data_IF_996305727518
#
_entry.id   IF_996305727518
#
_cell.length_a   1.000
_cell.length_b   1.000
_cell.length_c   1.000
_cell.angle_alpha   90.00
_cell.angle_beta   90.00
_cell.angle_gamma   90.00
#
_symmetry.space_group_name_H-M   'P 1'
#
loop_
_entity.id
_entity.type
_entity.pdbx_description
1 polymer ?
#
# COMPACT_ATOMS: atom_id res chain seq x y z
N UNK A 1 -11.49 -25.71 11.89
CA UNK A 1 -12.60 -24.43 11.63
C UNK A 1 -10.95 -23.08 12.01
N UNK A 2 -10.90 -22.71 10.53
CA UNK A 2 -10.07 -21.85 10.57
C UNK A 2 -10.52 -20.19 10.45
N UNK A 3 -10.86 -19.62 11.19
CA UNK A 3 -11.50 -18.33 11.75
C UNK A 3 -10.86 -17.55 9.82
N UNK A 4 -11.60 -17.09 9.80
CA UNK A 4 -11.36 -16.19 8.22
C UNK A 4 -11.41 -14.70 9.53
N UNK A 5 -10.11 -14.43 9.43
CA UNK A 5 -9.73 -13.09 10.41
C UNK A 5 -10.05 -11.68 9.27
N UNK A 6 -11.10 -10.66 10.08
CA UNK A 6 -11.69 -10.09 9.06
C UNK A 6 -11.22 -8.38 9.01
N UNK A 7 -10.02 -8.48 9.95
CA UNK A 7 -9.14 -7.25 10.15
C UNK A 7 -7.96 -7.74 9.99
N UNK A 8 -7.01 -6.74 9.29
CA UNK A 8 -5.55 -6.97 9.59
C UNK A 8 -4.95 -6.85 10.64
N UNK A 9 -3.40 -8.10 11.40
CA UNK A 9 -2.57 -7.09 12.39
C UNK A 9 -2.12 -6.02 12.59
N UNK A 10 -3.06 -5.09 12.91
CA UNK A 10 -2.29 -2.91 12.53
C UNK A 10 -1.75 -2.85 13.95
N UNK A 11 -2.04 -3.69 15.15
CA UNK A 11 -1.74 -3.75 16.88
C UNK A 11 -0.40 -4.01 16.82
N UNK A 12 0.07 -5.17 16.31
CA UNK A 12 1.53 -5.56 15.56
C UNK A 12 2.49 -5.01 15.10
N UNK A 13 1.95 -3.88 14.19
CA UNK A 13 3.04 -3.28 13.38
C UNK A 13 4.16 -2.02 14.45
N UNK A 14 3.85 -1.95 15.88
CA UNK A 14 4.37 -0.99 16.04
C UNK A 14 5.37 -1.55 17.32
N UNK A 15 5.31 -2.92 17.53
CA UNK A 15 5.91 -3.80 18.82
C UNK A 15 7.01 -3.67 18.70
N UNK A 16 8.12 -3.21 17.51
CA UNK A 16 9.06 -2.90 17.49
C UNK A 16 9.87 -1.55 17.62
N UNK A 17 8.64 -0.89 18.44
CA UNK A 17 8.91 0.92 18.49
C UNK A 17 9.41 1.78 17.11
N UNK A 18 9.89 0.67 16.03
CA UNK A 18 9.77 1.21 14.71
C UNK A 18 9.03 1.16 13.65
N UNK A 19 8.38 2.03 12.75
CA UNK A 19 7.76 1.87 11.62
C UNK A 19 8.14 2.60 10.48
N UNK A 20 8.33 1.77 9.54
CA UNK A 20 9.33 2.18 8.45
C UNK A 20 8.00 1.70 7.37
N UNK A 21 7.71 2.79 6.59
CA UNK A 21 6.49 2.20 5.16
C UNK A 21 7.68 3.34 3.71
N UNK A 22 7.20 2.75 2.97
CA UNK A 22 7.47 2.54 1.21
C UNK A 22 6.51 2.97 0.63
N UNK A 23 5.74 4.19 0.17
CA UNK A 23 4.65 4.62 -1.17
C UNK A 23 5.14 4.85 -1.90
N UNK A 24 5.31 4.02 -2.92
CA UNK A 24 5.46 4.20 -4.28
C UNK A 24 4.39 4.80 -4.93
N UNK A 25 4.37 5.99 -6.01
CA UNK A 25 3.56 6.30 -6.94
C UNK A 25 3.99 5.94 -8.56
N UNK A 26 3.66 5.04 -9.08
CA UNK A 26 4.41 4.47 -10.27
C UNK A 26 3.67 5.59 -11.73
N UNK A 27 3.90 5.20 -12.56
CA UNK A 27 3.55 6.19 -13.81
C UNK A 27 2.03 5.67 -14.11
N UNK A 28 1.77 6.59 -14.35
CA UNK A 28 0.46 6.21 -15.06
C UNK A 28 0.30 6.10 -16.89
N UNK A 29 0.30 5.21 -17.33
CA UNK A 29 0.39 4.50 -19.02
C UNK A 29 -0.32 5.01 -20.11
N UNK A 30 -1.27 6.09 -19.40
CA UNK A 30 -1.77 7.21 -20.22
C UNK A 30 -1.32 8.70 -20.21
N UNK A 31 0.21 8.81 -19.90
CA UNK A 31 0.90 9.95 -20.18
C UNK A 31 0.29 11.33 -19.79
N UNK A 32 0.90 11.60 -18.73
CA UNK A 32 0.52 12.86 -18.01
C UNK A 32 1.55 13.24 -17.05
N UNK A 33 1.18 14.42 -16.25
CA UNK A 33 1.65 15.14 -15.03
C UNK A 33 0.99 14.10 -13.70
N UNK A 34 0.00 13.36 -14.15
CA UNK A 34 -0.85 12.83 -13.09
C UNK A 34 -0.27 12.02 -11.46
N UNK A 35 0.75 11.39 -12.25
CA UNK A 35 1.78 10.78 -10.66
C UNK A 35 1.99 12.23 -10.07
N UNK A 36 2.49 13.05 -11.02
CA UNK A 36 3.23 14.40 -10.08
C UNK A 36 2.06 15.25 -9.34
N UNK A 37 1.01 15.38 -9.82
CA UNK A 37 0.18 15.40 -9.00
C UNK A 37 -0.13 14.80 -7.66
N UNK A 38 -0.61 13.38 -8.20
CA UNK A 38 -0.69 12.35 -6.92
C UNK A 38 0.39 12.65 -6.06
N UNK A 39 1.49 12.62 -6.41
CA UNK A 39 2.79 12.82 -5.75
C UNK A 39 2.63 14.25 -4.63
N UNK A 40 2.41 15.33 -5.38
CA UNK A 40 2.47 16.77 -4.57
C UNK A 40 1.43 16.41 -3.78
N UNK A 41 0.08 16.01 -3.86
CA UNK A 41 -1.12 15.54 -3.03
C UNK A 41 -0.62 14.46 -1.68
N UNK A 42 -0.29 13.56 -1.53
CA UNK A 42 0.67 13.05 -1.04
C UNK A 42 1.32 13.50 0.13
N UNK A 43 2.42 14.17 -0.93
CA UNK A 43 3.26 15.07 -0.48
C UNK A 43 2.93 16.10 0.95
N UNK A 44 1.30 17.22 0.41
CA UNK A 44 0.90 18.11 1.12
C UNK A 44 0.18 17.03 2.43
N UNK A 45 -0.72 15.61 2.02
CA UNK A 45 -1.49 15.29 3.36
C UNK A 45 -0.31 14.81 4.15
N UNK A 46 0.79 14.24 3.79
CA UNK A 46 1.64 13.53 4.92
C UNK A 46 2.08 14.40 5.33
N UNK A 47 2.69 15.50 5.40
CA UNK A 47 2.67 16.85 6.15
C UNK A 47 1.55 17.75 6.95
N UNK A 48 0.18 17.31 6.37
CA UNK A 48 -0.86 17.76 7.26
C UNK A 48 -0.64 17.07 8.61
N UNK A 49 -0.82 15.30 8.61
CA UNK A 49 -0.76 14.48 9.66
C UNK A 49 0.43 14.51 10.15
N UNK A 50 1.30 15.86 10.36
CA UNK A 50 2.13 15.90 10.89
C UNK A 50 3.46 15.18 11.13
N UNK A 51 4.01 14.53 9.41
CA UNK A 51 4.80 13.94 9.30
C UNK A 51 6.33 15.25 8.54
N UNK A 52 7.28 15.30 9.16
CA UNK A 52 7.99 16.32 8.65
C UNK A 52 8.97 15.56 7.59
N UNK A 53 9.23 16.52 6.87
CA UNK A 53 10.40 16.02 5.40
C UNK A 53 11.98 16.04 6.23
N UNK A 54 12.31 14.73 6.15
CA UNK A 54 13.84 15.18 6.77
C UNK A 54 14.92 14.64 5.65
N UNK A 55 14.55 13.90 4.13
CA UNK A 55 15.90 14.42 3.02
C UNK A 55 14.91 14.05 2.27
N UNK A 56 15.21 14.26 0.99
CA UNK A 56 15.01 14.03 -0.54
C UNK A 56 16.14 13.72 -1.55
N UNK A 57 16.05 13.15 -2.62
CA UNK A 57 16.39 13.23 -3.84
C UNK A 57 15.15 13.80 -5.28
N UNK A 58 15.74 13.76 -6.09
CA UNK A 58 14.68 13.60 -7.29
C UNK A 58 14.02 12.39 -7.54
N UNK A 59 13.21 12.64 -7.05
CA UNK A 59 12.09 11.37 -7.27
C UNK A 59 11.43 10.34 -5.80
N UNK A 60 12.73 10.79 -4.76
CA UNK A 60 12.29 10.34 -3.14
C UNK A 60 12.29 11.50 -2.54
N UNK A 61 11.51 11.19 -1.26
CA UNK A 61 11.24 12.31 -0.32
C UNK A 61 11.33 11.45 1.42
N UNK A 62 11.69 11.36 2.10
CA UNK A 62 12.29 10.79 3.59
C UNK A 62 11.54 11.75 4.16
N UNK A 63 9.81 10.96 4.89
CA UNK A 63 9.05 11.56 6.48
C UNK A 63 9.62 11.16 7.45
N UNK A 64 9.68 11.83 8.82
CA UNK A 64 9.89 10.95 10.03
C UNK A 64 8.50 11.87 10.87
N UNK A 65 8.21 10.91 12.04
CA UNK A 65 7.27 11.46 13.37
C UNK A 65 7.65 10.77 14.15
N UNK A 66 7.71 11.50 15.70
CA UNK A 66 8.00 9.85 16.38
C UNK A 66 6.29 10.53 17.15
N UNK A 67 5.44 9.61 17.46
CA UNK A 67 4.10 9.35 18.33
C UNK A 67 4.15 8.65 19.13
N UNK A 68 3.21 8.55 20.13
CA UNK A 68 2.86 7.61 21.03
C UNK A 68 1.98 6.83 21.09
N UNK A 69 2.22 5.38 21.16
CA UNK A 69 1.00 4.39 20.63
C UNK A 69 1.03 3.40 21.60
N UNK A 70 0.09 3.16 22.36
CA UNK A 70 -0.13 2.03 23.97
C UNK A 70 0.83 2.04 24.95
N UNK A 71 1.86 3.81 25.19
CA UNK A 71 2.65 4.08 25.90
C UNK A 71 4.07 3.66 25.92
N UNK A 72 4.13 3.38 24.23
CA UNK A 72 5.31 3.19 23.45
C UNK A 72 5.29 4.10 23.08
N UNK A 73 7.09 4.45 22.87
CA UNK A 73 7.21 5.56 21.79
C UNK A 73 7.69 5.44 20.22
N UNK A 74 7.23 5.33 19.46
CA UNK A 74 7.11 4.71 18.00
C UNK A 74 8.22 6.11 17.25
N UNK A 75 9.16 5.13 16.60
CA UNK A 75 10.01 6.23 15.15
C UNK A 75 9.39 5.60 14.41
N UNK A 76 8.56 6.74 13.48
CA UNK A 76 8.03 6.53 11.73
C UNK A 76 9.16 7.10 10.81
N UNK A 77 9.02 6.44 10.02
CA UNK A 77 10.34 6.47 8.72
C UNK A 77 9.30 6.28 7.53
N UNK A 78 8.73 7.20 6.75
CA UNK A 78 8.09 7.16 5.96
C UNK A 78 8.79 7.70 4.00
N UNK A 79 9.07 7.02 3.13
CA UNK A 79 9.24 6.97 1.92
C UNK A 79 8.72 7.22 1.04
N UNK A 80 8.37 8.26 0.77
CA UNK A 80 7.31 8.61 -0.77
C UNK A 80 8.52 8.68 -1.98
N UNK A 81 8.05 7.57 -3.23
CA UNK A 81 8.86 7.36 -4.02
C UNK A 81 7.92 8.18 -5.60
N UNK A 82 8.38 8.76 -6.14
CA UNK A 82 7.70 9.54 -7.44
C UNK A 82 8.30 8.20 -8.69
N UNK A 83 7.47 7.13 -8.85
CA UNK A 83 8.55 6.31 -10.13
C UNK A 83 9.13 6.58 -11.59
N UNK A 84 8.63 7.26 -11.88
CA UNK A 84 8.93 7.99 -13.23
C UNK A 84 9.97 9.34 -12.85
N UNK A 85 10.57 9.59 -12.07
CA UNK A 85 11.03 10.84 -11.98
C UNK A 85 12.19 9.87 -11.28
N UNK A 86 12.05 9.05 -9.99
CA UNK A 86 13.47 8.61 -9.22
C UNK A 86 14.89 8.57 -9.60
N UNK A 87 15.87 8.73 -9.94
CA UNK A 87 16.86 9.08 -10.16
C UNK A 87 17.61 7.43 -10.28
N UNK A 88 17.27 6.66 -9.01
CA UNK A 88 17.82 5.09 -8.45
C UNK A 88 17.50 4.79 -9.12
N UNK A 89 18.19 3.42 -8.72
CA UNK A 89 17.64 1.96 -8.95
C UNK A 89 16.60 1.36 -8.74
N UNK A 90 14.86 1.49 -9.30
CA UNK A 90 13.58 0.96 -8.25
C UNK A 90 13.63 -0.59 -8.26
N UNK A 91 14.48 -1.35 -8.87
CA UNK A 91 14.43 -2.51 -8.72
C UNK A 91 15.36 -2.81 -7.30
N UNK A 92 16.18 -2.34 -7.07
CA UNK A 92 17.07 -1.82 -6.14
C UNK A 92 16.64 -1.55 -4.63
N UNK A 93 15.84 -0.39 -4.77
CA UNK A 93 14.79 0.17 -4.01
C UNK A 93 13.73 -0.55 -3.85
N UNK A 94 13.19 -1.70 -4.43
CA UNK A 94 11.81 -2.52 -4.34
C UNK A 94 12.60 -3.83 -3.57
N UNK A 95 13.71 -4.03 -3.56
CA UNK A 95 14.83 -5.33 -3.12
C UNK A 95 14.49 -4.53 -1.31
N UNK A 96 15.15 -3.35 -1.23
CA UNK A 96 15.42 -2.74 -0.13
C UNK A 96 14.18 -2.98 1.04
N UNK A 97 13.18 -2.40 0.37
CA UNK A 97 11.94 -2.25 0.74
C UNK A 97 11.31 -3.24 1.36
N UNK A 98 11.39 -4.39 0.50
CA UNK A 98 10.82 -5.90 0.47
C UNK A 98 11.63 -6.14 2.11
N UNK A 99 12.34 -6.24 2.22
CA UNK A 99 13.04 -6.45 3.46
C UNK A 99 12.89 -6.02 4.69
N UNK A 100 12.67 -4.57 4.58
CA UNK A 100 12.74 -3.56 5.95
C UNK A 100 11.92 -2.92 6.61
N UNK A 101 10.81 -2.78 5.52
CA UNK A 101 9.45 -1.96 5.52
C UNK A 101 8.41 -3.11 6.16
N UNK A 102 7.79 -2.43 7.25
CA UNK A 102 6.56 -2.89 7.95
C UNK A 102 5.21 -2.57 7.13
N UNK A 103 5.32 -1.32 6.58
CA UNK A 103 4.28 -1.19 5.47
C UNK A 103 4.95 -0.46 3.81
N UNK A 104 4.19 -1.40 2.79
CA UNK A 104 4.64 -1.41 1.61
C UNK A 104 3.22 -0.84 0.88
N UNK A 105 2.91 0.68 0.46
CA UNK A 105 2.20 0.85 -0.86
C UNK A 105 2.63 1.17 -1.94
N UNK A 106 1.67 0.51 -3.26
CA UNK A 106 2.04 0.96 -4.37
C UNK A 106 0.82 1.21 -5.11
N UNK A 107 0.84 2.10 -5.37
CA UNK A 107 0.34 3.01 -6.41
C UNK A 107 0.08 2.46 -8.11
N UNK A 108 -0.62 2.07 -8.63
CA UNK A 108 0.10 1.46 -10.03
C UNK A 108 -1.28 1.53 -10.85
N UNK A 109 -1.11 1.94 -12.55
CA UNK A 109 -2.17 1.45 -13.22
C UNK A 109 -2.14 -0.22 -13.76
N UNK A 110 -3.09 -0.96 -13.70
CA UNK A 110 -2.37 -1.82 -14.52
C UNK A 110 -3.69 -2.02 -15.55
N UNK A 111 -3.43 -2.75 -16.73
CA UNK A 111 -4.03 -2.56 -17.88
C UNK A 111 -4.95 -3.84 -18.05
N UNK A 112 -5.89 -3.70 -19.12
CA UNK A 112 -7.18 -4.68 -18.89
C UNK A 112 -6.25 -5.29 -20.30
N UNK A 113 -6.78 -6.97 -20.30
CA UNK A 113 -6.41 -7.89 -21.34
C UNK A 113 -4.72 -8.01 -21.63
N UNK A 114 -4.54 -8.61 -22.97
CA UNK A 114 -3.43 -8.95 -23.34
C UNK A 114 -2.25 -7.69 -23.55
N UNK A 115 -3.18 -6.75 -23.50
CA UNK A 115 -2.36 -5.68 -23.72
C UNK A 115 -1.38 -5.46 -22.17
N UNK A 116 -0.51 -6.11 -22.48
CA UNK A 116 1.05 -5.56 -21.14
C UNK A 116 1.27 -4.10 -21.21
N UNK A 117 0.18 -3.44 -20.87
CA UNK A 117 0.67 -2.08 -19.82
C UNK A 117 0.69 -2.64 -18.32
N UNK A 118 2.14 -3.36 -18.00
CA UNK A 118 2.44 -3.70 -16.73
C UNK A 118 3.77 -2.54 -17.11
N UNK A 119 3.40 -1.55 -16.16
CA UNK A 119 4.29 -0.40 -15.67
C UNK A 119 5.39 -0.80 -15.34
N UNK A 120 6.23 -0.84 -15.97
CA UNK A 120 8.03 -1.39 -15.53
C UNK A 120 7.85 -1.99 -13.82
N UNK A 121 7.48 -0.85 -13.18
CA UNK A 121 6.74 -0.79 -11.88
C UNK A 121 6.44 -1.97 -10.89
N UNK A 122 5.17 -2.86 -11.90
CA UNK A 122 4.65 -3.31 -11.57
C UNK A 122 5.87 -4.92 -11.77
N UNK A 123 6.18 -4.78 -12.79
CA UNK A 123 7.01 -6.03 -13.29
C UNK A 123 8.36 -6.02 -11.90
N UNK A 124 9.09 -5.23 -11.93
CA UNK A 124 9.76 -4.71 -11.07
C UNK A 124 9.72 -5.30 -9.47
N UNK A 125 8.51 -4.61 -9.27
CA UNK A 125 7.99 -5.14 -7.54
C UNK A 125 7.42 -6.38 -7.79
N UNK A 126 6.97 -7.29 -8.47
CA UNK A 126 6.72 -9.01 -8.74
C UNK A 126 7.95 -9.88 -9.10
N UNK A 127 8.98 -8.91 -9.83
CA UNK A 127 10.20 -9.57 -10.01
C UNK A 127 10.95 -9.44 -8.81
N UNK A 128 11.09 -8.37 -7.96
CA UNK A 128 12.09 -8.45 -6.58
C UNK A 128 11.41 -9.89 -5.79
N UNK A 129 10.09 -9.74 -5.75
CA UNK A 129 9.40 -10.56 -5.13
C UNK A 129 9.42 -12.11 -5.70
N UNK A 130 9.81 -12.33 -6.68
CA UNK A 130 9.81 -13.84 -7.05
C UNK A 130 11.71 -14.35 -7.58
N UNK A 131 12.49 -13.02 -7.47
CA UNK A 131 14.06 -13.31 -7.18
C UNK A 131 14.77 -13.85 -6.03
N UNK A 132 13.59 -13.73 -4.97
CA UNK A 132 13.36 -14.79 -3.47
C UNK A 132 15.20 -14.46 -2.93
N UNK A 133 15.56 -13.32 -3.04
CA UNK A 133 16.64 -12.61 -2.43
C UNK A 133 16.74 -12.77 -1.34
N UNK A 134 17.13 -14.06 -0.69
CA UNK A 134 17.37 -14.80 0.88
C UNK A 134 15.79 -14.63 1.23
N UNK A 135 14.95 -15.76 1.77
CA UNK A 135 13.99 -14.95 3.19
C UNK A 135 14.59 -14.75 4.05
N UNK A 136 14.00 -12.98 4.06
CA UNK A 136 14.12 -12.39 5.40
C UNK A 136 13.43 -13.28 6.24
N UNK A 137 14.29 -13.09 7.63
CA UNK A 137 13.99 -13.45 9.08
C UNK A 137 12.43 -12.71 8.56
N UNK A 138 11.11 -13.53 8.35
CA UNK A 138 10.36 -13.16 8.08
C UNK A 138 9.65 -12.59 9.18
N UNK A 139 9.73 -10.97 8.95
CA UNK A 139 8.90 -10.22 10.19
C UNK A 139 7.25 -10.77 9.93
N UNK A 140 6.73 -11.19 11.08
CA UNK A 140 5.45 -12.10 11.19
C UNK A 140 4.20 -10.42 10.96
N UNK A 141 4.80 -9.32 10.51
CA UNK A 141 3.98 -8.29 10.60
C UNK A 141 4.51 -6.77 10.03
N UNK A 142 3.64 -7.57 8.71
CA UNK A 142 3.94 -6.77 7.52
C UNK A 142 2.74 -6.68 6.92
N UNK A 143 2.53 -5.22 6.49
CA UNK A 143 0.87 -5.03 5.42
C UNK A 143 1.46 -4.39 4.42
N UNK A 144 0.80 -5.06 3.04
CA UNK A 144 0.78 -4.77 2.27
C UNK A 144 -0.44 -4.03 1.73
N UNK A 145 -0.07 -2.74 0.71
CA UNK A 145 -0.78 -2.35 0.10
C UNK A 145 -1.22 -1.86 -1.11
N UNK A 146 -1.34 -2.48 -1.94
CA UNK A 146 -1.82 -2.86 -3.09
C UNK A 146 -2.95 -1.95 -4.05
N UNK A 147 -2.91 -0.98 -4.31
CA UNK A 147 -3.63 0.26 -4.71
C UNK A 147 -3.41 0.14 -7.06
N UNK A 148 -4.34 -0.84 -7.44
CA UNK A 148 -4.23 -0.42 -8.81
C UNK A 148 -5.92 -1.61 -9.04
N UNK A 149 -5.95 -1.84 -10.55
CA UNK A 149 -6.94 -2.50 -10.70
C UNK A 149 -6.63 -3.91 -10.82
N UNK A 150 -7.34 -4.43 -10.64
CA UNK A 150 -7.50 -6.30 -10.44
C UNK A 150 -5.98 -6.65 -9.54
N UNK A 151 -5.65 -5.72 -8.93
CA UNK A 151 -4.66 -6.20 -7.55
C UNK A 151 -4.50 -7.42 -7.30
N UNK A 152 -5.60 -8.20 -7.18
CA UNK A 152 -6.11 -9.77 -6.44
C UNK A 152 -5.65 -10.69 -7.87
N UNK A 153 -5.46 -10.10 -8.57
CA UNK A 153 -4.67 -10.95 -9.63
C UNK A 153 -3.60 -10.97 -9.82
N UNK A 154 -3.06 -10.03 -9.81
CA UNK A 154 -1.24 -9.53 -10.13
C UNK A 154 -0.55 -10.51 -8.65
N UNK A 155 -1.26 -9.80 -7.77
CA UNK A 155 -0.38 -9.70 -6.68
C UNK A 155 -0.48 -11.16 -5.31
N UNK A 156 -1.74 -11.59 -5.37
CA UNK A 156 -2.07 -12.21 -4.47
C UNK A 156 -1.15 -13.74 -4.55
N UNK A 157 -1.30 -14.74 -5.65
CA UNK A 157 -0.53 -15.56 -5.43
C UNK A 157 1.22 -15.14 -5.04
N UNK A 158 1.76 -14.28 -5.63
CA UNK A 158 2.83 -14.08 -5.74
C UNK A 158 3.53 -13.44 -4.48
N UNK A 159 2.66 -12.69 -3.65
CA UNK A 159 2.93 -12.34 -2.61
C UNK A 159 2.87 -13.10 -1.89
N UNK A 160 1.73 -14.48 -1.71
CA UNK A 160 1.55 -15.52 -0.83
C UNK A 160 2.92 -16.10 -1.17
N UNK A 161 3.37 -16.78 -2.01
CA UNK A 161 4.44 -17.68 -2.51
C UNK A 161 5.64 -17.00 -1.57
N UNK A 162 5.94 -15.25 -1.54
CA UNK A 162 7.09 -14.27 -1.32
C UNK A 162 6.84 -14.92 0.29
N UNK A 163 5.57 -14.23 1.13
CA UNK A 163 6.04 -14.07 2.77
C UNK A 163 5.23 -15.33 2.96
N UNK A 164 4.29 -15.93 2.50
CA UNK A 164 3.62 -16.94 3.15
C UNK A 164 2.36 -16.48 4.02
N UNK A 165 1.74 -17.17 4.58
CA UNK A 165 0.32 -17.12 5.54
C UNK A 165 0.01 -16.40 6.78
N UNK A 166 1.52 -15.69 6.92
CA UNK A 166 1.76 -15.06 8.60
C UNK A 166 1.41 -13.71 8.22
N UNK A 167 1.36 -12.66 7.14
CA UNK A 167 1.36 -11.40 6.17
C UNK A 167 0.19 -10.61 5.97
N UNK A 168 -0.57 -9.40 6.53
CA UNK A 168 -1.61 -9.13 5.90
C UNK A 168 -1.32 -8.57 4.74
N UNK A 169 -2.30 -8.91 3.40
CA UNK A 169 -2.66 -8.13 2.25
C UNK A 169 -4.00 -7.15 2.41
N UNK A 170 -3.83 -6.39 2.46
CA UNK A 170 -5.04 -5.06 1.89
C UNK A 170 -5.18 -5.23 -0.01
N UNK A 171 -6.28 -5.63 -0.43
CA UNK A 171 -5.94 -5.15 -1.82
C UNK A 171 -7.12 -4.21 -2.12
N UNK A 172 -7.31 -3.45 -2.84
CA UNK A 172 -8.41 -2.02 -3.01
C UNK A 172 -8.70 -2.40 -4.29
N UNK A 173 -10.00 -2.87 -4.55
CA UNK A 173 -10.81 -4.05 -5.35
C UNK A 173 -11.45 -3.22 -6.50
N UNK A 174 -11.78 -2.40 -6.10
CA UNK A 174 -12.81 -1.87 -7.05
C UNK A 174 -12.63 -0.49 -8.04
N UNK A 175 -12.14 0.70 -7.72
CA UNK A 175 -11.96 1.77 -8.65
C UNK A 175 -10.61 2.22 -8.21
N UNK A 176 -9.75 2.19 -8.63
CA UNK A 176 -8.32 2.49 -9.20
C UNK A 176 -8.53 4.18 -9.85
N UNK A 177 -8.93 4.95 -9.39
CA UNK A 177 -8.81 6.19 -9.39
C UNK A 177 -7.63 6.57 -9.04
N UNK A 178 -6.92 6.97 -10.04
CA UNK A 178 -5.22 6.90 -10.23
C UNK A 178 -5.05 7.88 -9.22
N UNK A 179 -6.04 9.35 -9.53
CA UNK A 179 -6.02 10.44 -8.83
C UNK A 179 -6.00 10.59 -7.37
N UNK A 180 -6.48 9.25 -6.89
CA UNK A 180 -6.82 9.42 -5.60
C UNK A 180 -5.93 8.46 -4.35
N UNK A 181 -4.86 9.36 -3.67
CA UNK A 181 -4.44 8.80 -3.14
C UNK A 181 -4.60 9.28 -1.24
N UNK A 182 -5.59 10.35 -1.07
CA UNK A 182 -5.51 10.58 0.30
C UNK A 182 -5.94 9.53 1.13
N UNK A 183 -6.67 8.11 0.65
CA UNK A 183 -7.35 6.98 1.76
C UNK A 183 -5.82 6.35 2.56
N UNK A 184 -4.79 6.35 2.12
CA UNK A 184 -3.85 5.76 2.36
C UNK A 184 -2.85 6.42 3.62
N UNK A 185 -3.11 8.05 3.09
CA UNK A 185 -2.73 8.66 4.42
C UNK A 185 -3.14 8.54 5.35
N UNK A 186 -4.63 8.45 5.14
CA UNK A 186 -5.69 8.22 5.91
C UNK A 186 -5.45 7.19 7.05
N UNK A 187 -4.91 5.89 6.27
CA UNK A 187 -4.81 4.84 6.71
C UNK A 187 -3.38 5.32 7.64
N UNK A 188 -2.42 5.83 7.32
CA UNK A 188 -1.26 5.78 7.76
C UNK A 188 -1.61 6.46 9.31
N UNK A 189 -2.36 7.89 9.29
CA UNK A 189 -2.83 8.59 10.04
C UNK A 189 -3.74 8.49 11.39
N UNK A 190 -4.49 6.75 11.01
CA UNK A 190 -5.94 6.68 11.56
C UNK A 190 -4.60 4.80 12.53
N UNK A 191 -3.72 4.57 12.13
CA UNK A 191 -2.92 3.68 12.56
C UNK A 191 -2.06 4.57 13.38
N UNK A 192 -1.20 5.29 12.89
CA UNK A 192 -0.61 6.25 14.38
C UNK A 192 -1.87 6.76 15.40
N UNK A 193 -2.59 6.61 15.21
CA UNK A 193 -4.14 7.26 16.30
C UNK A 193 -4.27 5.91 17.27
N UNK A 194 -4.26 4.79 16.37
CA UNK A 194 -4.33 3.62 17.09
C UNK A 194 -6.09 3.62 17.01
N UNK A 195 -6.36 4.26 15.96
CA UNK A 195 -7.63 3.68 15.93
C UNK A 195 -8.06 2.50 15.64
N UNK A 196 -9.62 1.58 15.78
CA UNK A 196 -9.61 0.51 15.05
C UNK A 196 -10.05 0.33 13.84
N UNK A 197 -10.60 -0.93 13.94
CA UNK A 197 -10.69 -1.46 12.11
C UNK A 197 -11.65 -0.21 11.33
N UNK A 198 -12.52 -0.34 11.85
CA UNK A 198 -14.23 0.08 11.78
C UNK A 198 -14.04 1.56 11.29
N UNK A 199 -13.42 2.36 12.08
CA UNK A 199 -13.04 3.78 12.53
C UNK A 199 -11.97 3.76 11.23
N UNK A 200 -11.17 3.06 10.96
CA UNK A 200 -9.93 3.26 9.95
C UNK A 200 -10.67 3.23 8.39
N UNK A 201 -11.52 1.89 8.05
CA UNK A 201 -12.41 1.57 7.40
C UNK A 201 -13.69 2.82 6.28
N UNK A 202 -13.83 3.62 7.73
CA UNK A 202 -14.96 4.65 7.41
C UNK A 202 -14.06 5.97 7.33
N UNK A 203 -13.00 6.15 7.82
CA UNK A 203 -12.55 7.43 7.60
C UNK A 203 -12.08 7.28 6.40
N UNK A 204 -11.17 6.09 6.03
CA UNK A 204 -10.79 5.84 4.77
C UNK A 204 -11.90 6.09 3.36
N UNK A 205 -12.95 5.80 4.05
CA UNK A 205 -14.39 5.78 3.05
C UNK A 205 -14.89 7.16 2.52
N UNK A 206 -15.00 7.92 3.76
CA UNK A 206 -14.88 9.25 3.58
C UNK A 206 -13.94 9.99 2.56
N UNK A 207 -13.00 10.00 2.64
CA UNK A 207 -11.74 10.30 2.05
C UNK A 207 -11.92 10.31 0.74
N UNK A 208 -11.99 8.96 0.34
CA UNK A 208 -12.36 8.32 -1.25
C UNK A 208 -13.17 9.25 -2.06
N UNK A 209 -14.69 9.17 -1.14
CA UNK A 209 -15.77 10.12 -1.54
C UNK A 209 -17.00 8.88 -2.39
N UNK A 210 -17.20 9.39 -2.92
CA UNK A 210 -18.90 8.37 -3.66
C UNK A 210 -18.18 7.31 -4.84
N UNK A 211 -18.35 6.37 -4.54
CA UNK A 211 -17.64 5.14 -5.39
C UNK A 211 -17.83 5.77 -6.72
N UNK A 212 -16.62 5.33 -7.60
CA UNK A 212 -17.59 5.36 -8.97
C UNK A 212 -17.88 4.23 -9.42
N UNK A 213 -18.87 4.06 -10.24
CA UNK A 213 -19.69 2.90 -10.79
C UNK A 213 -18.72 2.04 -12.12
N UNK A 214 -18.38 1.50 -12.26
CA UNK A 214 -17.76 0.99 -14.08
C UNK A 214 -19.50 0.25 -14.46
N UNK A 215 -19.68 0.23 -15.49
CA UNK A 215 -20.38 -0.36 -16.68
C UNK A 215 -20.58 -1.78 -16.63
N UNK A 216 -19.04 -2.26 -16.34
CA UNK A 216 -18.78 -3.64 -16.29
C UNK A 216 -19.37 -4.10 -14.65
N UNK A 217 -19.93 -3.59 -13.89
CA UNK A 217 -19.92 -3.68 -12.59
C UNK A 217 -20.98 -4.95 -12.30
N UNK A 218 -20.79 -6.16 -10.99
CA UNK A 218 -21.86 -7.14 -10.99
C UNK A 218 -22.52 -6.09 -10.09
N UNK A 219 -23.42 -6.90 -9.59
CA UNK A 219 -25.01 -6.23 -8.60
C UNK A 219 -24.18 -6.83 -7.18
N UNK A 220 -23.32 -7.39 -6.78
CA UNK A 220 -22.71 -7.31 -6.15
C UNK A 220 -21.65 -6.91 -5.51
N UNK A 221 -21.07 -5.99 -6.59
CA UNK A 221 -20.21 -5.43 -6.55
C UNK A 221 -20.75 -3.58 -6.32
N UNK A 222 -22.28 -3.67 -6.32
CA UNK A 222 -22.78 -2.26 -6.38
C UNK A 222 -22.95 -2.24 -4.87
N UNK A 223 -23.36 -3.12 -4.27
CA UNK A 223 -23.76 -3.04 -2.54
C UNK A 223 -22.26 -1.71 -1.96
N UNK A 224 -22.67 -0.87 -1.47
CA UNK A 224 -21.72 0.24 -1.53
C UNK A 224 -20.62 -0.09 0.03
N UNK A 225 -21.22 -1.34 0.85
CA UNK A 225 -20.37 -1.45 2.25
C UNK A 225 -19.06 -1.88 2.20
N UNK A 226 -18.32 -2.49 0.86
CA UNK A 226 -17.04 -2.35 1.45
C UNK A 226 -16.01 -2.21 -0.02
N UNK A 227 -15.52 -1.21 -0.21
CA UNK A 227 -14.65 -0.29 -1.43
C UNK A 227 -13.27 -1.35 -0.94
N UNK A 228 -12.80 -1.57 0.07
CA UNK A 228 -11.78 -2.41 0.61
C UNK A 228 -11.59 -3.67 0.66
N UNK A 229 -11.21 -4.50 -0.05
CA UNK A 229 -11.33 -6.28 0.69
C UNK A 229 -9.60 -5.91 1.38
N UNK A 230 -9.64 -6.69 2.67
CA UNK A 230 -8.56 -7.18 3.26
C UNK A 230 -8.71 -8.21 2.92
N UNK A 231 -7.59 -8.86 2.66
CA UNK A 231 -6.91 -10.66 2.75
C UNK A 231 -6.00 -10.47 3.86
N UNK A 232 -6.60 -11.15 4.93
CA UNK A 232 -5.69 -11.63 6.23
C UNK A 232 -5.50 -13.24 5.38
N UNK A 233 -3.95 -13.23 4.98
CA UNK A 233 -3.95 -14.20 4.13
C UNK A 233 -3.48 -15.67 5.41
N UNK A 234 -4.66 -15.48 5.92
CA UNK A 234 -4.76 -17.12 7.26
C UNK A 234 -5.49 -17.91 6.48
N UNK A 235 -4.96 -19.26 6.08
CA UNK A 235 -5.07 -20.16 4.96
C UNK A 235 -6.67 -20.30 4.75
N UNK A 236 -6.69 -19.95 3.32
CA UNK A 236 -7.76 -20.94 2.08
C UNK A 236 -7.04 -21.81 2.28
N UNK A 237 -7.15 -23.49 2.76
CA UNK A 237 -6.65 -24.47 2.05
C UNK A 237 -8.31 -24.81 1.36
N UNK A 238 -8.57 -24.92 0.64
CA UNK A 238 -10.07 -25.27 -0.05
C UNK A 238 -9.74 -25.84 -1.34
#
# INVERSE_FOLDING_TARGET
MSLIRTAPRYDILFNEGTFKGTLLIGPDPLGGNFDYQVFLEARRKMRLIGLRMTGGERGLEEYQRIFSFNGNTINTRIRLVMGRNYQGDLRKLWHESLMHEDFIYLKTHAGYGRHLSLSDNVSYFTEAMRKRPGHPRKKPYRLFYLDCCKSEIYYKEVLRSFVGDDTDLILHKWFCDYQIIGPVIVLICELMKGSDFETIVSKMNEEYGIPHIDVDDEPQDLSMDRKMITYSLCDVQG
#
